data_IF_029608378064
#
_entry.id   IF_029608378064
#
_cell.length_a   1.000
_cell.length_b   1.000
_cell.length_c   1.000
_cell.angle_alpha   90.00
_cell.angle_beta   90.00
_cell.angle_gamma   90.00
#
_symmetry.space_group_name_H-M   'P 1'
#
loop_
_entity.id
_entity.type
_entity.pdbx_description
1 polymer ?
#
# COMPACT_ATOMS: atom_id res chain seq x y z
N UNK A 1 0.60 7.43 -13.34
CA UNK A 1 -0.25 7.70 -14.43
C UNK A 1 -1.63 8.56 -13.81
N UNK A 2 -1.51 9.72 -15.02
CA UNK A 2 -2.31 10.81 -14.61
C UNK A 2 -3.91 10.37 -15.06
N UNK A 3 -4.77 10.23 -14.64
CA UNK A 3 -6.39 9.51 -14.67
C UNK A 3 -6.83 11.15 -14.06
N UNK A 4 -6.67 12.67 -15.13
CA UNK A 4 -7.39 13.61 -14.68
C UNK A 4 -9.40 13.20 -14.84
N UNK A 5 -9.93 13.41 -13.71
CA UNK A 5 -11.17 13.63 -13.53
C UNK A 5 -11.80 15.26 -13.23
N UNK A 6 -12.06 15.82 -14.61
CA UNK A 6 -12.30 16.79 -14.58
C UNK A 6 -13.87 17.31 -14.21
N UNK A 7 -14.58 16.54 -13.47
CA UNK A 7 -16.27 16.89 -12.77
C UNK A 7 -15.52 16.54 -11.55
N UNK A 8 -14.17 16.29 -10.78
CA UNK A 8 -14.05 16.19 -9.60
C UNK A 8 -13.01 17.74 -9.26
N UNK A 9 -12.04 17.75 -9.74
CA UNK A 9 -11.16 18.93 -10.28
C UNK A 9 -11.88 20.31 -10.86
N UNK A 10 -13.20 20.78 -10.63
CA UNK A 10 -13.46 21.77 -11.08
C UNK A 10 -12.74 22.73 -11.46
N UNK A 11 -11.50 23.32 -10.54
CA UNK A 11 -11.23 24.39 -10.89
C UNK A 11 -9.47 24.51 -11.29
N UNK A 12 -9.74 22.84 -12.22
CA UNK A 12 -8.66 22.72 -12.70
C UNK A 12 -6.70 22.47 -12.17
N UNK A 13 -7.23 22.01 -10.69
CA UNK A 13 -6.35 21.62 -9.51
C UNK A 13 -5.39 20.36 -10.22
N UNK A 14 -4.23 20.86 -9.85
CA UNK A 14 -2.99 19.91 -10.04
C UNK A 14 -3.24 18.53 -8.76
N UNK A 15 -2.97 17.38 -10.24
CA UNK A 15 -2.97 15.90 -8.99
C UNK A 15 -1.53 16.51 -8.43
N UNK A 16 -1.45 14.77 -7.68
CA UNK A 16 -0.18 14.70 -6.93
C UNK A 16 1.03 14.47 -7.82
N UNK A 17 1.90 15.52 -7.13
CA UNK A 17 3.49 15.71 -7.49
C UNK A 17 4.40 15.32 -6.74
N UNK A 18 5.19 14.26 -7.37
CA UNK A 18 6.88 14.70 -6.10
C UNK A 18 7.58 15.88 -5.98
N UNK A 19 7.76 15.73 -4.70
CA UNK A 19 8.73 17.33 -3.56
C UNK A 19 7.30 18.24 -3.84
N UNK A 20 5.83 18.10 -3.15
CA UNK A 20 5.10 18.35 -2.59
C UNK A 20 5.57 18.78 -1.25
N UNK A 21 5.88 19.86 -0.74
CA UNK A 21 5.99 20.09 0.74
C UNK A 21 4.53 20.50 1.98
N UNK A 22 4.66 19.66 2.48
CA UNK A 22 3.39 19.86 3.64
C UNK A 22 3.83 21.34 4.05
N UNK A 23 2.68 21.92 4.07
CA UNK A 23 2.59 23.38 4.59
C UNK A 23 1.59 22.93 6.06
N UNK A 24 2.37 23.49 7.13
CA UNK A 24 1.88 24.23 8.38
C UNK A 24 1.50 25.08 8.59
N UNK A 25 -0.13 25.12 8.67
CA UNK A 25 -0.56 26.26 8.74
C UNK A 25 -0.44 26.64 10.21
N UNK A 26 -0.20 25.74 11.27
CA UNK A 26 -0.53 25.88 12.68
C UNK A 26 0.86 26.40 13.38
N UNK A 27 2.42 25.82 12.61
CA UNK A 27 3.44 25.99 13.47
C UNK A 27 4.57 25.75 11.89
N UNK A 28 5.23 27.12 11.60
CA UNK A 28 6.34 27.53 10.45
C UNK A 28 7.57 26.97 11.03
N UNK A 29 7.47 26.44 11.94
CA UNK A 29 9.10 26.02 12.47
C UNK A 29 9.59 24.76 12.25
N UNK A 30 8.18 23.53 11.81
CA UNK A 30 8.86 22.11 11.15
C UNK A 30 9.28 22.40 10.00
N UNK A 31 10.55 21.61 10.13
CA UNK A 31 10.97 21.44 8.56
C UNK A 31 10.01 21.07 7.22
N UNK A 32 10.38 21.36 5.96
CA UNK A 32 9.65 20.95 5.35
C UNK A 32 9.48 19.57 5.19
N UNK A 33 8.11 18.65 5.57
CA UNK A 33 8.27 17.28 5.34
C UNK A 33 7.33 16.76 3.59
N UNK A 34 8.25 16.20 3.08
CA UNK A 34 7.77 15.86 1.77
C UNK A 34 6.56 15.20 1.89
N UNK A 35 5.27 15.72 1.55
CA UNK A 35 4.15 15.27 1.43
C UNK A 35 3.76 13.70 1.14
N UNK A 36 3.46 12.53 1.26
CA UNK A 36 2.98 11.42 1.00
C UNK A 36 1.87 11.29 0.15
N UNK A 37 2.11 10.93 -0.67
CA UNK A 37 0.53 10.35 -1.81
C UNK A 37 -0.96 10.60 -0.55
N UNK A 38 -0.06 9.36 0.17
CA UNK A 38 -1.59 8.81 0.81
C UNK A 38 -2.21 9.95 2.05
N UNK A 39 -1.14 10.99 2.08
CA UNK A 39 -1.66 12.33 2.98
C UNK A 39 -2.27 13.15 2.23
N UNK A 40 -2.02 13.35 1.23
CA UNK A 40 -2.60 14.26 0.12
C UNK A 40 -3.87 13.79 -0.26
N UNK A 41 -4.37 12.57 -0.53
CA UNK A 41 -5.24 11.80 -0.59
C UNK A 41 -6.38 11.34 0.22
N UNK A 42 -5.73 11.42 1.38
CA UNK A 42 -6.59 11.58 3.01
C UNK A 42 -7.17 12.78 3.52
N UNK A 43 -6.35 13.64 3.02
CA UNK A 43 -6.69 15.20 2.90
C UNK A 43 -8.15 15.61 2.27
N UNK A 44 -7.80 14.65 0.79
CA UNK A 44 -9.03 15.38 0.13
C UNK A 44 -10.32 14.61 0.47
N UNK A 45 -10.20 13.53 0.58
CA UNK A 45 -11.21 12.45 1.09
C UNK A 45 -11.98 12.63 2.46
N UNK A 46 -10.82 13.68 3.20
CA UNK A 46 -11.88 14.18 4.52
C UNK A 46 -13.00 15.09 4.29
N UNK A 47 -13.70 14.74 5.19
CA UNK A 47 -15.26 15.84 5.44
C UNK A 47 -14.77 16.87 5.96
N UNK A 48 -14.98 18.06 5.69
CA UNK A 48 -14.92 19.57 6.35
C UNK A 48 -15.94 20.81 6.18
N UNK A 49 -16.00 21.04 7.30
CA UNK A 49 -17.59 22.22 7.03
C UNK A 49 -17.56 23.01 5.93
N UNK A 50 -16.04 23.87 5.92
CA UNK A 50 -15.79 24.90 4.91
C UNK A 50 -15.18 24.75 3.59
N UNK A 51 -15.78 23.29 3.46
CA UNK A 51 -15.29 22.99 1.71
C UNK A 51 -16.46 22.04 0.87
N UNK A 52 -16.96 22.17 -0.48
CA UNK A 52 -17.61 21.48 -1.22
C UNK A 52 -17.36 20.41 -0.96
N UNK A 53 -18.38 19.28 -0.65
CA UNK A 53 -18.88 17.52 -0.85
C UNK A 53 -19.07 17.08 -2.47
N UNK A 54 -18.36 17.76 -3.29
CA UNK A 54 -18.43 17.73 -4.21
C UNK A 54 -17.82 16.28 -4.91
N UNK A 55 -16.89 16.40 -4.48
CA UNK A 55 -16.04 14.74 -4.15
C UNK A 55 -16.35 13.61 -3.69
N UNK A 56 -17.39 13.27 -2.15
CA UNK A 56 -18.05 13.12 -1.72
C UNK A 56 -19.55 12.42 -2.58
N UNK A 57 -20.18 13.04 -2.76
CA UNK A 57 -21.29 12.72 -3.48
C UNK A 57 -21.55 12.56 -5.27
N UNK A 58 -20.13 12.76 -5.44
CA UNK A 58 -19.82 11.75 -6.75
C UNK A 58 -20.10 10.01 -6.93
N UNK A 59 -20.39 9.78 -5.66
CA UNK A 59 -21.36 8.11 -5.70
C UNK A 59 -20.33 7.42 -6.72
N UNK A 60 -20.50 6.99 -7.94
CA UNK A 60 -19.71 5.72 -8.66
C UNK A 60 -18.34 6.09 -9.06
N UNK A 61 -17.81 7.66 -9.41
CA UNK A 61 -17.04 8.35 -9.53
C UNK A 61 -16.27 8.43 -8.59
N UNK A 62 -16.31 8.64 -7.58
CA UNK A 62 -15.80 8.35 -6.47
C UNK A 62 -15.15 7.24 -6.56
N UNK A 63 -15.71 5.77 -6.35
CA UNK A 63 -15.81 4.87 -6.35
C UNK A 63 -13.84 4.00 -7.12
N UNK A 64 -14.21 5.02 -8.28
CA UNK A 64 -13.37 4.75 -9.15
C UNK A 64 -12.21 5.52 -8.90
N UNK A 65 -12.07 6.70 -8.33
CA UNK A 65 -11.23 7.85 -7.75
C UNK A 65 -10.86 7.32 -7.01
N UNK A 66 -11.05 6.33 -5.83
CA UNK A 66 -10.51 6.14 -4.63
C UNK A 66 -9.84 4.71 -4.86
N UNK A 67 -10.13 3.77 -6.01
CA UNK A 67 -9.48 2.56 -6.43
C UNK A 67 -8.29 3.22 -7.45
N UNK A 68 -7.93 4.50 -8.16
CA UNK A 68 -7.22 4.88 -8.64
C UNK A 68 -6.23 5.34 -7.20
N UNK A 69 -6.69 6.16 -6.63
CA UNK A 69 -5.52 6.90 -5.63
C UNK A 69 -5.15 5.78 -4.85
N UNK A 70 -5.47 5.25 -4.52
CA UNK A 70 -5.16 3.20 -3.73
C UNK A 70 -3.96 2.91 -4.74
N UNK A 71 -4.36 3.01 -5.97
CA UNK A 71 -3.23 2.47 -6.94
C UNK A 71 -1.77 3.30 -7.23
N UNK A 72 -2.04 4.70 -6.70
CA UNK A 72 -0.75 5.40 -6.81
C UNK A 72 -0.35 5.36 -5.70
N UNK A 73 -0.43 5.20 -4.34
CA UNK A 73 -0.42 4.77 -3.03
C UNK A 73 0.56 3.76 -3.06
N UNK A 74 0.28 2.75 -3.53
CA UNK A 74 0.83 0.95 -4.08
C UNK A 74 1.67 1.16 -4.54
N UNK A 75 1.82 1.89 -6.09
CA UNK A 75 2.97 2.47 -7.03
C UNK A 75 4.29 3.12 -5.74
N UNK A 76 3.72 3.80 -5.28
CA UNK A 76 4.82 5.00 -4.73
C UNK A 76 5.52 4.12 -3.05
N UNK A 77 4.50 2.86 -2.63
CA UNK A 77 5.11 1.94 -1.80
C UNK A 77 6.09 1.21 -2.48
N UNK A 78 5.65 0.17 -3.79
CA UNK A 78 6.42 -0.25 -4.51
C UNK A 78 7.81 0.11 -5.03
N UNK A 79 8.05 0.98 -5.87
CA UNK A 79 9.04 2.43 -5.82
C UNK A 79 9.96 2.52 -4.80
N UNK A 80 9.22 2.55 -3.27
CA UNK A 80 9.93 2.60 -2.31
C UNK A 80 10.78 1.54 -2.25
N UNK A 81 10.28 0.34 -1.84
CA UNK A 81 10.63 -0.61 -1.65
C UNK A 81 11.83 -1.18 -2.61
N UNK A 82 11.52 -0.67 -3.78
CA UNK A 82 12.51 -0.93 -5.37
C UNK A 82 14.12 -0.35 -4.58
N UNK A 83 13.98 0.87 -4.49
CA UNK A 83 14.89 1.55 -4.20
C UNK A 83 15.49 1.29 -2.90
N UNK A 84 14.98 1.16 -1.74
CA UNK A 84 15.32 1.04 -0.54
C UNK A 84 15.53 -0.30 -0.51
N UNK A 85 15.82 -1.16 -1.18
CA UNK A 85 16.01 -2.98 -0.97
C UNK A 85 17.44 -3.23 -0.01
N UNK A 86 18.36 -2.67 0.36
CA UNK A 86 19.42 -2.32 1.27
C UNK A 86 19.14 -2.04 2.39
N UNK A 87 18.42 -0.94 2.60
CA UNK A 87 17.87 -0.93 4.26
C UNK A 87 17.03 -1.38 4.67
N UNK A 88 15.91 -2.39 3.69
CA UNK A 88 15.24 -3.72 4.29
C UNK A 88 15.68 -4.90 4.81
N UNK A 89 17.19 -5.01 4.84
CA UNK A 89 17.50 -6.02 5.20
C UNK A 89 17.57 -7.13 4.44
N UNK A 90 17.57 -7.08 3.07
CA UNK A 90 16.99 -7.50 1.76
C UNK A 90 18.24 -8.94 1.97
N UNK A 91 19.25 -8.60 2.15
CA UNK A 91 20.50 -9.24 1.94
C UNK A 91 20.45 -10.41 2.93
N UNK A 92 19.85 -10.56 4.14
CA UNK A 92 19.59 -11.59 5.49
C UNK A 92 18.79 -13.07 4.57
N UNK A 93 17.88 -12.12 4.09
CA UNK A 93 16.77 -12.98 3.31
C UNK A 93 17.13 -13.63 1.79
N UNK A 94 18.04 -12.83 1.15
CA UNK A 94 18.79 -13.24 0.25
C UNK A 94 19.81 -14.42 0.82
N UNK A 95 20.97 -14.23 1.63
CA UNK A 95 21.08 -15.21 1.83
C UNK A 95 20.87 -16.60 2.36
N UNK A 96 19.29 -16.60 2.84
CA UNK A 96 18.65 -17.77 3.75
C UNK A 96 18.05 -17.93 2.47
N UNK A 97 17.40 -17.61 0.86
CA UNK A 97 17.04 -18.11 -0.14
C UNK A 97 17.89 -18.54 -1.04
N UNK A 98 18.98 -17.88 -1.13
CA UNK A 98 20.19 -18.60 -2.11
C UNK A 98 20.62 -19.99 -1.36
N UNK A 99 20.74 -20.17 0.36
CA UNK A 99 20.97 -21.45 1.13
C UNK A 99 20.14 -22.36 0.47
N UNK A 100 18.56 -22.02 0.25
CA UNK A 100 17.48 -22.84 -0.30
C UNK A 100 17.20 -22.95 -1.65
N UNK A 101 17.71 -22.10 -2.25
CA UNK A 101 17.97 -21.82 -3.60
C UNK A 101 18.99 -23.41 -4.50
N UNK A 102 19.89 -22.77 -3.45
CA UNK A 102 21.23 -23.55 -4.15
C UNK A 102 21.49 -25.10 -3.97
N UNK A 103 20.18 -25.54 -3.36
CA UNK A 103 20.20 -26.98 -3.33
C UNK A 103 19.40 -27.75 -4.87
N UNK A 104 19.27 -26.45 -6.11
CA UNK A 104 19.23 -26.89 -7.02
C UNK A 104 19.17 -26.18 -7.88
N UNK A 105 20.51 -25.77 -8.76
CA UNK A 105 21.26 -25.29 -9.89
C UNK A 105 21.59 -23.72 -10.05
N UNK A 106 22.33 -23.83 -10.80
CA UNK A 106 23.26 -22.86 -11.62
C UNK A 106 23.14 -21.56 -11.03
N UNK A 107 24.24 -20.60 -10.62
CA UNK A 107 24.27 -19.05 -10.16
C UNK A 107 24.14 -18.07 -11.43
N UNK A 108 23.97 -18.74 -12.35
CA UNK A 108 24.22 -17.92 -13.77
C UNK A 108 22.66 -17.20 -14.03
N UNK A 109 21.32 -16.98 -13.49
CA UNK A 109 20.44 -16.40 -14.15
C UNK A 109 19.54 -15.67 -12.56
N UNK A 110 20.65 -15.37 -11.82
CA UNK A 110 20.31 -14.40 -10.58
C UNK A 110 19.71 -13.09 -11.08
N UNK A 111 19.19 -13.26 -11.53
CA UNK A 111 18.37 -11.77 -11.84
C UNK A 111 18.15 -10.89 -10.12
N UNK A 112 18.45 -9.35 -10.12
CA UNK A 112 17.85 -9.41 -9.11
C UNK A 112 16.38 -9.68 -8.09
N UNK A 113 16.27 -10.46 -7.10
CA UNK A 113 15.32 -10.66 -6.74
C UNK A 113 14.35 -9.68 -5.69
N UNK A 114 13.79 -8.81 -5.96
CA UNK A 114 12.66 -8.38 -5.33
C UNK A 114 11.92 -8.77 -4.51
N UNK A 115 12.65 -8.69 -2.73
CA UNK A 115 11.79 -9.27 -1.79
C UNK A 115 11.04 -8.36 -1.37
N UNK A 116 9.65 -8.91 -1.52
CA UNK A 116 8.46 -8.35 -0.80
C UNK A 116 8.14 -8.00 0.66
N UNK A 117 8.60 -6.99 1.57
CA UNK A 117 8.27 -7.11 2.99
C UNK A 117 6.44 -8.40 3.39
N UNK A 118 6.61 -8.40 4.40
CA UNK A 118 5.36 -9.25 5.00
C UNK A 118 4.16 -7.73 5.48
N UNK A 119 4.28 -6.33 5.34
CA UNK A 119 3.80 -5.56 5.32
C UNK A 119 2.46 -5.17 3.87
N UNK A 120 3.17 -6.11 2.61
CA UNK A 120 2.58 -6.03 1.41
C UNK A 120 1.43 -7.53 1.91
N UNK A 121 0.15 -7.10 1.98
CA UNK A 121 -1.10 -7.69 1.98
C UNK A 121 -1.30 -9.07 0.77
N UNK A 122 -1.81 -9.68 1.12
CA UNK A 122 -1.82 -10.84 0.26
C UNK A 122 -0.48 -11.84 -0.23
N UNK A 123 0.94 -11.08 -0.04
CA UNK A 123 1.84 -11.55 -0.67
C UNK A 123 2.43 -13.09 0.27
N UNK A 124 3.44 -13.71 -0.31
CA UNK A 124 3.66 -15.05 0.65
C UNK A 124 3.78 -14.65 2.15
N UNK A 125 4.72 -13.71 1.83
CA UNK A 125 5.18 -13.57 3.12
C UNK A 125 3.96 -13.07 4.75
N UNK A 126 3.43 -11.95 3.64
CA UNK A 126 2.19 -11.45 4.46
C UNK A 126 1.11 -12.85 5.02
N UNK A 127 0.81 -14.10 4.02
CA UNK A 127 -0.05 -14.69 4.27
C UNK A 127 0.74 -16.10 5.79
N UNK A 128 2.54 -16.67 5.38
CA UNK A 128 3.28 -17.22 6.23
C UNK A 128 3.30 -16.37 7.24
N UNK A 129 3.03 -15.12 7.62
CA UNK A 129 3.02 -14.50 9.52
C UNK A 129 1.66 -14.14 9.46
N UNK A 130 0.75 -13.80 9.05
CA UNK A 130 -0.43 -14.34 9.67
C UNK A 130 -0.79 -15.67 10.50
N UNK A 131 -0.07 -16.63 9.23
CA UNK A 131 -0.48 -18.16 9.86
C UNK A 131 0.70 -17.88 11.40
N UNK A 132 1.79 -17.90 11.62
CA UNK A 132 2.15 -17.83 12.97
C UNK A 132 1.53 -17.07 13.72
N UNK A 133 0.92 -16.30 13.48
CA UNK A 133 0.23 -15.05 14.30
C UNK A 133 -1.05 -15.77 14.66
N UNK A 134 -2.18 -16.13 13.78
CA UNK A 134 -3.19 -17.38 14.25
C UNK A 134 -2.71 -18.62 14.88
N UNK A 135 -1.77 -19.21 14.80
CA UNK A 135 -0.93 -20.65 15.72
C UNK A 135 -0.53 -19.97 17.09
N UNK A 136 -0.17 -19.05 16.88
CA UNK A 136 0.55 -17.97 18.23
C UNK A 136 -0.56 -17.81 19.68
N UNK A 137 -1.86 -17.05 18.74
CA UNK A 137 -3.12 -17.12 19.21
C UNK A 137 -4.08 -18.29 19.55
N UNK A 138 -3.58 -19.38 18.74
CA UNK A 138 -4.33 -21.10 19.40
C UNK A 138 -3.46 -21.12 20.25
N UNK A 139 -2.15 -21.51 20.45
CA UNK A 139 -1.44 -21.46 21.67
C UNK A 139 -2.15 -20.69 22.80
N UNK A 140 -2.28 -19.60 22.62
CA UNK A 140 -2.50 -18.98 24.18
C UNK A 140 -3.74 -18.70 24.75
N UNK A 141 -4.62 -18.91 23.40
CA UNK A 141 -6.18 -19.13 23.94
C UNK A 141 -6.67 -20.20 23.94
N UNK A 142 -6.23 -21.35 23.43
CA UNK A 142 -6.59 -22.56 23.19
C UNK A 142 -6.93 -23.09 21.59
N UNK A 143 -7.38 -24.41 21.48
CA UNK A 143 -7.37 -24.57 20.03
C UNK A 143 -9.36 -24.03 19.54
N UNK A 144 -8.94 -23.90 18.52
CA UNK A 144 -10.54 -23.24 18.52
C UNK A 144 -11.24 -24.53 17.76
N UNK A 145 -12.65 -24.93 18.41
CA UNK A 145 -13.50 -25.30 17.67
C UNK A 145 -14.42 -24.88 16.96
N UNK A 146 -14.59 -23.94 16.36
CA UNK A 146 -15.28 -23.45 15.38
C UNK A 146 -14.25 -22.61 14.24
N UNK A 147 -14.27 -23.48 13.40
CA UNK A 147 -14.11 -22.67 12.09
C UNK A 147 -15.42 -22.41 10.41
N UNK A 148 -15.16 -21.05 10.40
CA UNK A 148 -16.11 -20.17 9.97
C UNK A 148 -15.47 -19.99 8.84
N UNK A 149 -15.85 -20.09 7.79
CA UNK A 149 -14.82 -20.13 6.15
C UNK A 149 -16.04 -19.01 5.58
N UNK A 150 -15.50 -17.80 5.86
CA UNK A 150 -16.31 -16.86 4.30
C UNK A 150 -15.69 -16.93 3.43
N UNK A 151 -16.35 -17.64 2.27
CA UNK A 151 -16.41 -17.41 1.05
C UNK A 151 -16.59 -16.00 0.30
N UNK A 152 -15.87 -15.46 0.73
CA UNK A 152 -16.33 -13.67 -0.18
C UNK A 152 -16.01 -13.69 -2.26
N UNK A 153 -17.45 -14.20 -2.40
CA UNK A 153 -17.55 -14.51 -4.07
C UNK A 153 -17.81 -12.54 -4.33
N UNK A 154 -16.56 -12.57 -5.39
CA UNK A 154 -16.32 -11.67 -6.51
C UNK A 154 -17.38 -11.80 -7.28
N UNK A 155 -18.68 -11.26 -6.96
CA UNK A 155 -19.74 -11.53 -8.53
C UNK A 155 -19.13 -9.98 -9.17
N UNK A 156 -18.34 -10.65 -10.23
CA UNK A 156 -18.28 -9.64 -10.92
C UNK A 156 -19.68 -9.20 -12.07
N UNK A 157 -19.66 -8.26 -12.71
CA UNK A 157 -21.18 -7.63 -13.40
C UNK A 157 -20.47 -8.37 -14.74
N UNK A 158 -21.39 -9.63 -15.56
CA UNK A 158 -21.91 -9.80 -16.67
C UNK A 158 -21.76 -8.48 -17.71
#
# INVERSE_FOLDING_TARGET
>A
MSMTYPLIYLFGEDGYRLGINSADVINKTYKPQRLSVRELYCFRIQQRLNEGQTLLLAGRLLQQYIVDDYMKIEEERFCYIWNNQTKLRVDLYFGLMDVILCGDLDCSLVRKIVILLSSHTGGPHYRAQNYQVAMAICRWAGYPDLFLTLHAIQSGPK
#
